data_IF_161957817451
#
_entry.id   IF_161957817451
#
_cell.length_a   1.000
_cell.length_b   1.000
_cell.length_c   1.000
_cell.angle_alpha   90.00
_cell.angle_beta   90.00
_cell.angle_gamma   90.00
#
_symmetry.space_group_name_H-M   'P 1'
#
loop_
_entity.id
_entity.type
_entity.pdbx_description
1 polymer ?
#
# COMPACT_ATOMS: atom_id res chain seq x y z
N UNK A 1 -10.94 40.46 43.32
CA UNK A 1 -11.03 39.65 42.70
C UNK A 1 -11.75 38.32 43.41
N UNK A 2 -12.95 38.50 42.97
CA UNK A 2 -13.86 37.54 43.52
C UNK A 2 -13.51 36.11 43.35
N UNK A 3 -13.58 35.63 44.39
CA UNK A 3 -12.76 33.48 44.34
C UNK A 3 -13.75 32.89 43.61
N UNK A 4 -15.15 33.58 43.50
CA UNK A 4 -16.12 32.52 42.68
C UNK A 4 -15.85 33.12 41.31
N UNK A 5 -15.60 33.85 40.76
CA UNK A 5 -14.71 34.15 39.64
C UNK A 5 -13.53 33.59 39.11
N UNK A 6 -12.52 33.42 40.16
CA UNK A 6 -11.50 32.52 39.94
C UNK A 6 -11.28 31.24 39.44
N UNK A 7 -12.59 30.37 40.16
CA UNK A 7 -13.37 28.97 40.41
C UNK A 7 -13.54 28.52 38.92
N UNK A 8 -14.58 29.53 38.57
CA UNK A 8 -14.92 29.44 37.17
C UNK A 8 -14.65 29.46 36.11
N UNK A 9 -13.24 30.46 36.22
CA UNK A 9 -12.48 30.85 35.52
C UNK A 9 -11.56 29.40 35.44
N UNK A 10 -11.17 28.77 36.59
CA UNK A 10 -10.40 27.65 36.33
C UNK A 10 -11.06 26.16 35.60
N UNK A 11 -12.59 26.17 35.91
CA UNK A 11 -13.23 25.48 35.28
C UNK A 11 -13.28 25.25 34.18
N UNK A 12 -13.51 26.35 33.63
CA UNK A 12 -13.47 26.81 31.60
C UNK A 12 -12.51 26.50 31.53
N UNK A 13 -11.43 26.73 31.88
CA UNK A 13 -10.35 26.55 31.41
C UNK A 13 -9.66 25.25 31.34
N UNK A 14 -9.88 24.81 32.54
CA UNK A 14 -9.55 22.88 32.49
C UNK A 14 -10.69 21.82 31.46
N UNK A 15 -11.59 22.89 31.18
CA UNK A 15 -12.55 21.93 30.50
C UNK A 15 -12.57 22.09 28.80
N UNK A 16 -12.05 23.19 28.65
CA UNK A 16 -11.94 24.02 27.17
C UNK A 16 -10.11 23.25 27.18
N UNK A 17 -9.16 23.10 27.96
CA UNK A 17 -7.89 21.77 27.42
C UNK A 17 -7.93 20.63 27.39
N UNK A 18 -9.43 20.40 28.09
CA UNK A 18 -9.59 18.83 27.87
C UNK A 18 -9.97 18.38 26.93
N UNK A 19 -11.14 19.55 26.04
CA UNK A 19 -11.90 19.48 24.98
C UNK A 19 -10.59 19.31 23.59
N UNK A 20 -9.64 19.82 23.87
CA UNK A 20 -8.61 19.73 23.06
C UNK A 20 -7.48 19.17 23.13
N UNK A 21 -7.11 18.76 24.28
CA UNK A 21 -6.12 17.39 24.62
C UNK A 21 -6.28 16.31 24.38
N UNK A 22 -7.94 15.81 24.78
CA UNK A 22 -8.21 14.68 24.63
C UNK A 22 -8.36 14.22 23.37
N UNK A 23 -8.82 14.85 21.95
CA UNK A 23 -9.22 14.23 20.62
C UNK A 23 -7.14 13.86 20.50
N UNK A 24 -6.41 15.07 20.71
CA UNK A 24 -5.08 15.00 20.19
C UNK A 24 -4.18 13.83 20.96
N UNK A 25 -4.31 13.41 22.19
CA UNK A 25 -3.93 12.51 22.40
C UNK A 25 -4.49 10.67 22.18
N UNK A 26 -5.51 10.92 21.78
CA UNK A 26 -6.29 9.60 21.35
C UNK A 26 -6.00 9.57 19.52
N UNK A 27 -5.38 10.48 19.17
CA UNK A 27 -5.02 10.46 17.60
C UNK A 27 -3.52 9.59 17.66
N UNK A 28 -3.00 9.72 18.23
CA UNK A 28 -1.13 9.50 18.86
C UNK A 28 -1.30 7.70 18.41
N UNK A 29 -2.33 6.70 19.31
CA UNK A 29 -2.03 5.53 19.32
C UNK A 29 -2.59 4.60 18.31
N UNK A 30 -3.90 5.00 17.42
CA UNK A 30 -3.82 4.33 15.88
C UNK A 30 -3.57 4.71 14.74
N UNK A 31 -2.86 6.40 14.63
CA UNK A 31 -2.93 6.82 13.87
C UNK A 31 -1.08 6.16 12.97
N UNK A 32 -0.30 6.40 13.95
CA UNK A 32 1.10 6.11 13.56
C UNK A 32 1.51 5.00 12.60
N UNK A 33 0.99 3.83 13.49
CA UNK A 33 1.03 2.16 13.22
C UNK A 33 0.39 1.91 11.68
N UNK A 34 -0.58 2.40 11.57
CA UNK A 34 -1.28 2.19 10.28
C UNK A 34 -0.79 2.76 9.06
N UNK A 35 -0.45 4.37 9.70
CA UNK A 35 0.45 5.37 8.36
C UNK A 35 1.62 4.47 7.64
N UNK A 36 2.42 4.07 8.91
CA UNK A 36 4.02 3.74 8.74
C UNK A 36 3.25 2.16 8.25
N UNK A 37 2.14 1.67 8.39
CA UNK A 37 2.05 0.15 7.82
C UNK A 37 1.51 0.31 6.43
N UNK A 38 0.86 0.89 5.59
CA UNK A 38 0.37 1.55 4.91
C UNK A 38 1.61 1.97 4.00
N UNK A 39 2.86 3.05 4.14
CA UNK A 39 3.75 3.59 3.57
C UNK A 39 4.53 2.40 3.14
N UNK A 40 5.12 1.65 4.35
CA UNK A 40 6.13 0.36 3.71
C UNK A 40 5.55 -0.53 2.89
N UNK A 41 4.16 -1.01 2.53
CA UNK A 41 3.21 -1.87 1.87
C UNK A 41 3.85 -1.02 0.35
N UNK A 42 3.46 0.67 0.60
CA UNK A 42 3.34 1.01 -0.75
C UNK A 42 4.61 1.27 -1.22
N UNK A 43 6.38 0.79 -0.58
CA UNK A 43 7.35 1.05 -0.74
C UNK A 43 7.83 -0.31 -1.79
N UNK A 44 7.23 -1.28 -0.78
CA UNK A 44 7.44 -2.51 -1.44
C UNK A 44 6.83 -2.83 -2.78
N UNK A 45 5.17 -2.30 -3.04
CA UNK A 45 4.79 -2.60 -4.18
C UNK A 45 5.57 -1.48 -5.57
N UNK A 46 6.01 -0.36 -5.15
CA UNK A 46 7.10 0.56 -5.76
C UNK A 46 8.14 -0.41 -6.18
N UNK A 47 8.68 -1.20 -5.80
CA UNK A 47 9.91 -1.66 -5.83
C UNK A 47 9.65 -3.28 -6.65
N UNK A 48 8.33 -3.91 -6.22
CA UNK A 48 8.15 -4.93 -7.48
C UNK A 48 7.73 -4.26 -8.49
N UNK A 49 7.14 -3.15 -8.98
CA UNK A 49 6.31 -2.14 -9.98
C UNK A 49 7.66 -2.31 -10.54
N UNK A 50 8.99 -1.61 -10.29
CA UNK A 50 10.34 -1.42 -10.94
C UNK A 50 11.21 -2.72 -11.50
N UNK A 51 10.72 -3.97 -10.83
CA UNK A 51 11.21 -5.29 -11.11
C UNK A 51 10.48 -5.35 -12.29
N UNK A 52 9.13 -5.27 -12.38
CA UNK A 52 8.21 -5.61 -13.24
C UNK A 52 8.73 -4.54 -14.42
N UNK A 53 9.55 -3.56 -14.57
CA UNK A 53 9.92 -2.61 -15.98
C UNK A 53 10.95 -3.42 -15.71
N UNK A 54 11.77 -4.14 -15.31
CA UNK A 54 13.37 -4.08 -15.58
C UNK A 54 13.21 -5.21 -16.54
N UNK A 55 11.91 -6.62 -16.26
CA UNK A 55 12.15 -7.36 -16.66
C UNK A 55 11.45 -7.36 -18.30
N UNK A 56 10.11 -6.36 -18.31
CA UNK A 56 9.82 -6.02 -19.27
C UNK A 56 10.79 -4.87 -20.25
N UNK A 57 11.65 -4.40 -19.71
CA UNK A 57 12.53 -4.42 -20.39
C UNK A 57 13.91 -5.27 -21.42
N UNK A 58 13.98 -6.37 -20.93
CA UNK A 58 14.76 -6.77 -20.59
C UNK A 58 14.42 -7.97 -22.19
N UNK A 59 13.21 -8.54 -21.76
CA UNK A 59 12.18 -8.90 -22.40
C UNK A 59 12.42 -8.40 -24.15
N UNK A 60 12.36 -6.86 -24.03
CA UNK A 60 12.28 -5.97 -25.14
C UNK A 60 13.47 -6.24 -25.79
N UNK A 61 14.68 -6.36 -25.02
CA UNK A 61 16.01 -6.29 -25.56
C UNK A 61 16.06 -7.79 -26.42
N UNK A 62 15.46 -8.89 -25.45
CA UNK A 62 15.92 -10.24 -25.72
C UNK A 62 15.66 -10.63 -26.98
N UNK A 63 14.09 -9.98 -27.47
CA UNK A 63 13.33 -10.17 -28.72
C UNK A 63 14.14 -9.03 -29.66
N UNK A 64 14.24 -7.97 -29.51
CA UNK A 64 15.35 -6.85 -30.64
C UNK A 64 16.27 -7.31 -30.76
N UNK A 65 17.30 -8.14 -29.86
CA UNK A 65 18.49 -9.11 -30.76
C UNK A 65 18.08 -10.32 -31.30
N UNK A 66 16.93 -11.13 -31.33
CA UNK A 66 16.44 -11.97 -31.89
C UNK A 66 16.97 -13.32 -31.23
N UNK A 67 17.14 -13.44 -29.82
CA UNK A 67 17.16 -14.54 -28.95
C UNK A 67 16.38 -15.03 -28.53
N UNK A 68 14.67 -14.44 -28.89
CA UNK A 68 13.54 -14.72 -28.12
C UNK A 68 12.59 -15.16 -29.75
N UNK A 69 12.17 -15.94 -29.98
CA UNK A 69 10.59 -16.00 -30.77
C UNK A 69 9.69 -15.12 -30.41
N UNK A 70 8.70 -14.39 -31.82
CA UNK A 70 7.85 -13.64 -31.53
C UNK A 70 6.61 -14.25 -29.97
N UNK A 71 6.68 -15.70 -30.68
CA UNK A 71 5.17 -16.13 -30.07
C UNK A 71 5.47 -16.65 -28.53
N UNK A 72 7.02 -16.14 -27.95
CA UNK A 72 7.65 -16.93 -26.56
C UNK A 72 7.29 -15.55 -26.01
N UNK A 73 7.76 -14.38 -26.91
CA UNK A 73 7.72 -13.02 -26.50
C UNK A 73 6.89 -12.08 -26.30
N UNK A 74 5.66 -12.38 -27.58
CA UNK A 74 4.04 -12.02 -26.77
C UNK A 74 3.59 -12.43 -25.73
N UNK A 75 3.80 -13.70 -25.29
CA UNK A 75 3.15 -14.16 -24.42
C UNK A 75 3.68 -14.08 -23.07
N UNK A 76 5.22 -13.92 -23.04
CA UNK A 76 6.21 -13.38 -21.75
C UNK A 76 5.90 -12.03 -21.21
N UNK A 77 5.52 -11.47 -22.63
CA UNK A 77 5.36 -9.74 -22.42
C UNK A 77 3.69 -9.68 -21.94
N UNK A 78 2.79 -10.40 -22.39
CA UNK A 78 1.63 -9.85 -21.76
C UNK A 78 1.30 -10.22 -20.30
N UNK A 79 2.29 -11.53 -19.78
CA UNK A 79 1.98 -11.83 -18.30
C UNK A 79 2.60 -10.62 -17.26
N UNK A 80 3.90 -10.11 -17.88
CA UNK A 80 4.67 -8.54 -17.13
C UNK A 80 3.31 -7.82 -16.91
N UNK A 81 2.81 -7.50 -18.37
CA UNK A 81 2.03 -6.44 -18.23
C UNK A 81 1.32 -6.44 -17.63
N UNK A 82 0.36 -8.15 -16.84
CA UNK A 82 -0.94 -7.92 -16.32
C UNK A 82 -0.53 -8.17 -14.91
N UNK A 83 0.85 -8.28 -14.46
CA UNK A 83 1.72 -8.17 -13.52
C UNK A 83 1.63 -6.72 -12.84
N UNK A 84 2.36 -5.79 -14.35
CA UNK A 84 2.00 -4.33 -13.88
C UNK A 84 0.92 -3.44 -13.62
N UNK A 85 0.20 -4.00 -14.48
CA UNK A 85 -1.53 -3.45 -14.13
C UNK A 85 -2.10 -3.65 -12.97
N UNK A 86 -1.56 -5.25 -12.53
CA UNK A 86 -2.18 -5.33 -10.77
C UNK A 86 -1.23 -4.39 -9.98
N UNK A 87 -0.20 -4.42 -10.11
CA UNK A 87 0.23 -3.69 -9.15
C UNK A 87 -0.12 -2.24 -9.26
N UNK A 88 -0.04 -1.40 -10.00
CA UNK A 88 -0.84 -0.01 -10.54
C UNK A 88 -2.19 -0.09 -9.71
N UNK A 89 -2.60 -0.95 -9.80
CA UNK A 89 -4.21 -1.08 -9.23
C UNK A 89 -4.65 -1.30 -7.54
N UNK A 90 -3.47 -1.86 -7.29
CA UNK A 90 -3.13 -2.19 -5.38
C UNK A 90 -2.40 -1.04 -4.90
N UNK A 91 -1.56 -0.48 -5.86
CA UNK A 91 -1.08 1.33 -5.42
C UNK A 91 -2.28 2.01 -5.39
N UNK A 92 -3.41 1.90 -6.23
CA UNK A 92 -4.32 2.87 -6.46
C UNK A 92 -5.25 2.49 -5.26
N UNK A 93 -5.62 1.91 -5.29
CA UNK A 93 -6.61 1.42 -3.74
C UNK A 93 -5.95 1.59 -2.72
N UNK A 94 -4.16 1.05 -2.23
CA UNK A 94 -3.74 1.42 -1.05
C UNK A 94 -3.76 2.57 -0.30
N UNK A 95 -4.18 3.62 -0.88
CA UNK A 95 -4.61 5.05 0.12
C UNK A 95 -6.05 5.37 0.84
N UNK A 96 -6.81 4.29 0.13
CA UNK A 96 -7.94 3.83 0.35
C UNK A 96 -8.19 3.25 1.98
N UNK A 97 -8.06 2.01 2.01
CA UNK A 97 -7.70 0.61 2.64
C UNK A 97 -6.21 0.45 2.36
N UNK A 98 -5.87 -0.31 3.72
CA UNK A 98 -4.41 -1.67 3.80
C UNK A 98 -5.22 -2.73 3.08
N UNK A 99 -4.21 -3.23 1.99
CA UNK A 99 -4.39 -4.25 1.13
C UNK A 99 -4.02 -5.90 2.00
N UNK A 100 -2.93 -5.54 3.03
CA UNK A 100 -2.45 -6.72 3.25
C UNK A 100 -3.01 -6.18 5.58
N UNK A 101 -3.50 -7.36 5.92
CA UNK A 101 -4.06 -7.16 7.25
C UNK A 101 -2.52 -6.86 8.14
N UNK A 102 -2.83 -6.03 9.41
CA UNK A 102 -1.84 -5.14 9.94
C UNK A 102 -1.05 -6.51 10.98
N UNK A 103 -1.73 -8.03 11.02
CA UNK A 103 -1.29 -8.75 11.84
C UNK A 103 0.29 -9.05 11.33
N UNK A 104 0.57 -9.11 9.93
CA UNK A 104 1.61 -9.14 9.63
C UNK A 104 2.80 -8.35 9.99
N UNK A 105 3.41 -8.59 10.59
CA UNK A 105 4.63 -7.54 11.01
C UNK A 105 5.92 -8.09 10.31
N UNK A 106 5.88 -9.73 9.86
CA UNK A 106 7.44 -9.52 9.31
C UNK A 106 7.70 -9.36 7.83
N UNK A 107 8.61 -8.71 7.94
CA UNK A 107 8.71 -7.99 6.44
C UNK A 107 8.51 -9.07 5.32
N UNK A 108 9.74 -10.29 5.35
CA UNK A 108 9.26 -11.23 4.29
C UNK A 108 7.98 -11.83 4.47
N UNK A 109 7.30 -12.29 5.32
CA UNK A 109 5.72 -12.73 5.00
C UNK A 109 5.22 -11.39 4.20
N UNK A 110 4.97 -10.06 4.60
CA UNK A 110 4.92 -8.93 3.61
C UNK A 110 4.96 -8.79 2.08
N UNK A 111 5.80 -9.30 1.68
CA UNK A 111 6.56 -9.19 0.17
C UNK A 111 6.16 -11.08 -0.52
N UNK A 112 5.66 -11.72 0.54
CA UNK A 112 5.15 -13.36 -0.14
C UNK A 112 3.53 -12.50 -0.28
N UNK A 113 2.94 -11.99 0.88
CA UNK A 113 1.45 -11.81 0.88
C UNK A 113 1.24 -10.87 -0.56
N UNK A 114 2.15 -9.87 -0.79
CA UNK A 114 2.32 -8.67 -1.79
C UNK A 114 2.31 -10.13 -2.90
N UNK A 115 3.03 -10.58 -3.35
CA UNK A 115 3.35 -11.71 -4.54
C UNK A 115 1.73 -12.29 -4.81
N UNK A 116 2.03 -13.23 -3.80
CA UNK A 116 0.31 -13.87 -4.03
C UNK A 116 -1.11 -13.13 -4.31
N UNK A 117 -1.09 -12.03 -3.57
CA UNK A 117 -2.06 -11.11 -3.56
C UNK A 117 -2.37 -10.69 -5.43
N UNK A 118 -1.42 -10.44 -6.12
CA UNK A 118 -1.06 -9.83 -7.05
C UNK A 118 -1.23 -11.23 -7.86
N UNK A 119 -0.80 -12.44 -7.89
CA UNK A 119 -1.12 -14.01 -8.42
C UNK A 119 -2.25 -13.78 -8.90
N UNK A 120 -2.88 -13.74 -7.34
CA UNK A 120 -4.23 -14.33 -7.38
C UNK A 120 -5.15 -13.64 -8.15
N UNK A 121 -4.98 -11.90 -7.97
CA UNK A 121 -6.31 -11.34 -8.95
C UNK A 121 -5.82 -11.35 -10.56
N UNK A 122 -4.34 -12.16 -10.57
CA UNK A 122 -4.21 -11.90 -12.32
C UNK A 122 -4.70 -13.64 -12.21
N UNK A 123 -5.10 -14.58 -11.77
CA UNK A 123 -5.74 -15.77 -12.39
C UNK A 123 -7.29 -15.53 -12.09
N UNK A 124 -7.64 -15.13 -10.98
CA UNK A 124 -8.75 -14.13 -11.07
C UNK A 124 -9.53 -13.47 -12.05
N UNK A 125 -8.60 -12.56 -13.13
CA UNK A 125 -9.19 -11.86 -14.46
C UNK A 125 -8.55 -12.65 -15.55
N UNK A 126 -7.98 -14.00 -15.37
CA UNK A 126 -8.10 -14.54 -16.49
C UNK A 126 -9.12 -15.61 -16.68
N UNK A 127 -9.77 -16.31 -15.48
CA UNK A 127 -10.73 -16.82 -15.34
C UNK A 127 -12.30 -16.12 -15.86
N UNK A 128 -12.21 -14.57 -15.73
CA UNK A 128 -13.24 -13.80 -16.17
C UNK A 128 -13.38 -13.75 -17.85
N UNK A 129 -12.39 -13.70 -18.39
CA UNK A 129 -12.15 -13.79 -20.22
C UNK A 129 -11.80 -14.94 -20.97
N UNK A 130 -12.15 -15.71 -20.08
CA UNK A 130 -12.39 -17.27 -20.71
C UNK A 130 -13.41 -18.02 -20.47
#
# INVERSE_FOLDING_TARGET
MSIGGLLFFLLLLGGTALLVIYPLLRREARGTEDAQYIQKQRERLLVYYERVLTNLRDLDEDHATGKMPDTTYQAEREDWEQRGIQVLKTLDTLDDHSVIPTSVHDDAAVDEAIDQAIEAAIAARRKATN
#
